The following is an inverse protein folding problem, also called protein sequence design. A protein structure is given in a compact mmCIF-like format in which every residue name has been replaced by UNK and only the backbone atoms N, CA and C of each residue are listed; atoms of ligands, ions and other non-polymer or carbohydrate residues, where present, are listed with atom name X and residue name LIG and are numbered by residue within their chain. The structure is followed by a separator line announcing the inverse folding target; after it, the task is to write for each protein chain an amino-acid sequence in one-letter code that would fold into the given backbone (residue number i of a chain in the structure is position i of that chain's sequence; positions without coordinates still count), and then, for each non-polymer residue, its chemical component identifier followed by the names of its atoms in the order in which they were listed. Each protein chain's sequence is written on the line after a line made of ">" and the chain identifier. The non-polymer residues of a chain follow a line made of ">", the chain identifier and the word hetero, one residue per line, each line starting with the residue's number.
data_IF_784515655517
#
_entry.id   IF_784515655517
#
_cell.length_a   1.000
_cell.length_b   1.000
_cell.length_c   1.000
_cell.angle_alpha   90.00
_cell.angle_beta   90.00
_cell.angle_gamma   90.00
#
_symmetry.space_group_name_H-M   'P 1'
#
loop_
_entity.id
_entity.type
_entity.pdbx_description
1 polymer ?
#
# COMPACT_ATOMS: atom_id res chain seq x y z
N UNK A 1 11.20 27.02 -3.70
CA UNK A 1 10.16 26.23 -3.09
C UNK A 1 10.10 25.20 -2.00
N UNK A 2 10.05 24.77 -0.66
CA UNK A 2 10.52 23.66 -0.15
C UNK A 2 9.35 22.56 -0.48
N UNK A 3 8.76 22.53 -1.11
CA UNK A 3 7.41 21.25 -1.53
C UNK A 3 7.48 20.31 -0.21
N UNK A 4 6.41 20.80 0.51
CA UNK A 4 7.09 20.26 2.36
C UNK A 4 5.09 20.08 2.40
N UNK A 5 5.10 18.87 3.29
CA UNK A 5 3.85 18.24 3.66
C UNK A 5 3.99 17.61 5.04
N UNK A 6 3.25 17.74 6.03
CA UNK A 6 2.86 16.43 6.64
C UNK A 6 2.18 15.07 6.33
N UNK A 7 2.39 14.25 6.86
CA UNK A 7 1.57 12.84 6.53
C UNK A 7 1.00 12.51 8.14
N UNK A 8 0.10 12.25 8.85
CA UNK A 8 -0.61 12.19 9.20
C UNK A 8 -1.70 11.40 9.40
N UNK A 9 -2.31 10.63 10.78
CA UNK A 9 -3.82 9.65 10.74
C UNK A 9 -4.76 10.74 11.24
N UNK A 10 -5.84 10.11 11.41
CA UNK A 10 -7.45 10.44 11.87
C UNK A 10 -7.07 10.86 13.42
N UNK A 11 -6.14 10.12 14.49
CA UNK A 11 -5.87 10.38 15.71
C UNK A 11 -5.15 10.71 15.87
N UNK A 12 -4.42 11.80 14.98
CA UNK A 12 -3.91 12.85 15.19
C UNK A 12 -2.58 13.19 16.11
N UNK A 13 -1.75 11.62 16.44
CA UNK A 13 -0.67 11.21 17.02
C UNK A 13 0.49 11.62 16.80
N UNK A 14 1.01 11.24 15.34
CA UNK A 14 2.34 11.89 15.10
C UNK A 14 2.13 12.43 13.46
N UNK A 15 3.10 13.42 13.10
CA UNK A 15 3.29 13.93 11.60
C UNK A 15 4.90 13.13 11.38
N UNK A 16 4.39 12.92 10.10
CA UNK A 16 5.63 12.74 9.30
C UNK A 16 6.07 13.68 8.24
N UNK A 17 6.82 14.76 8.72
CA UNK A 17 6.96 15.72 7.60
C UNK A 17 8.16 15.58 6.92
N UNK A 18 7.50 16.05 5.56
CA UNK A 18 8.55 16.23 4.25
C UNK A 18 9.25 17.88 4.01
N UNK A 19 10.31 17.56 3.42
CA UNK A 19 10.59 18.64 2.73
C UNK A 19 11.76 17.67 1.52
N UNK A 20 10.80 18.70 0.35
CA UNK A 20 11.20 17.92 -1.02
C UNK A 20 10.33 16.83 -0.90
N UNK A 21 9.59 16.19 -2.55
CA UNK A 21 8.44 15.66 -2.47
C UNK A 21 7.54 15.49 -1.44
N UNK A 22 6.83 16.21 -0.66
CA UNK A 22 5.59 16.32 -0.35
C UNK A 22 4.50 16.85 -0.96
N UNK A 23 4.63 16.64 -2.78
CA UNK A 23 3.60 17.00 -3.16
C UNK A 23 2.61 15.66 -3.35
N UNK A 24 1.52 15.45 -4.11
CA UNK A 24 0.40 14.50 -3.85
C UNK A 24 1.02 13.73 -5.13
N UNK A 25 1.85 13.81 -6.05
CA UNK A 25 2.32 12.96 -6.80
C UNK A 25 3.32 12.20 -6.29
N UNK A 26 3.89 12.58 -4.95
CA UNK A 26 4.79 11.70 -4.24
C UNK A 26 4.28 10.99 -3.34
N UNK A 27 3.42 11.77 -2.70
CA UNK A 27 2.40 11.00 -1.49
C UNK A 27 1.66 9.75 -2.08
N UNK A 28 1.10 9.71 -3.12
CA UNK A 28 0.31 8.81 -3.07
C UNK A 28 1.05 7.26 -3.63
N UNK A 29 2.00 7.90 -4.20
CA UNK A 29 2.77 6.69 -4.77
C UNK A 29 3.58 5.92 -3.39
N UNK A 30 3.90 6.63 -2.67
CA UNK A 30 4.97 6.20 -1.37
C UNK A 30 3.22 4.88 -0.60
N UNK A 31 2.01 5.95 -0.16
CA UNK A 31 1.50 5.11 0.54
C UNK A 31 1.30 3.31 -0.23
N UNK A 32 0.83 3.79 -1.61
CA UNK A 32 0.63 2.81 -2.61
C UNK A 32 1.82 1.59 -2.62
N UNK A 33 3.53 2.20 -2.12
CA UNK A 33 4.47 1.70 -2.20
C UNK A 33 4.68 0.51 -0.82
N UNK A 34 4.18 1.28 0.37
CA UNK A 34 3.99 0.95 1.10
C UNK A 34 3.01 -0.40 1.33
N UNK A 35 1.66 -0.02 1.03
CA UNK A 35 0.76 -1.08 0.98
C UNK A 35 1.08 -2.28 0.08
N UNK A 36 1.92 -2.21 -0.91
CA UNK A 36 2.51 -3.06 -1.79
C UNK A 36 3.14 -4.15 -1.24
N UNK A 37 4.26 -3.35 -0.59
CA UNK A 37 5.26 -4.20 1.03
C UNK A 37 4.56 -5.25 1.38
N UNK A 38 3.14 -5.39 1.88
CA UNK A 38 2.48 -5.71 2.82
C UNK A 38 2.87 -5.24 4.31
N UNK A 39 3.29 -3.74 4.40
CA UNK A 39 3.19 -2.94 5.82
C UNK A 39 2.01 -2.73 6.36
N UNK A 40 2.06 -2.68 7.64
CA UNK A 40 0.98 -2.43 8.44
C UNK A 40 0.88 -1.15 8.17
N UNK A 41 -0.39 -0.72 8.43
CA UNK A 41 -0.73 0.76 8.01
C UNK A 41 -0.52 1.70 9.45
N UNK A 42 -0.36 2.67 8.93
CA UNK A 42 0.37 3.36 10.16
C UNK A 42 -0.52 3.98 11.85
N UNK A 43 -2.37 3.90 10.73
CA UNK A 43 -3.22 3.90 11.65
C UNK A 43 -2.99 2.74 12.71
N UNK A 44 -2.31 1.45 12.52
CA UNK A 44 -2.40 -0.04 13.09
C UNK A 44 -1.69 0.10 14.49
N UNK A 45 -0.32 0.71 14.49
CA UNK A 45 0.73 0.63 15.29
C UNK A 45 2.00 1.46 14.76
N UNK A 46 3.21 1.35 15.78
CA UNK A 46 4.50 2.44 15.70
C UNK A 46 5.18 1.43 14.52
N UNK A 47 4.56 0.44 13.56
CA UNK A 47 5.50 0.06 13.26
C UNK A 47 5.55 0.36 11.68
N UNK A 48 4.17 0.61 11.40
CA UNK A 48 3.63 1.13 10.23
C UNK A 48 4.63 2.64 9.77
N UNK A 49 4.56 3.57 10.84
CA UNK A 49 5.46 4.80 10.73
C UNK A 49 7.16 4.58 10.86
N UNK A 50 7.21 3.25 11.44
CA UNK A 50 8.83 3.24 11.44
C UNK A 50 8.94 3.11 9.45
N UNK A 51 8.42 2.01 8.98
CA UNK A 51 8.60 1.49 7.55
C UNK A 51 8.12 2.12 6.83
N UNK A 52 7.39 3.30 6.77
CA UNK A 52 7.08 3.85 5.73
C UNK A 52 8.17 5.19 6.26
N UNK A 53 8.88 5.52 7.37
CA UNK A 53 9.79 6.11 7.32
C UNK A 53 11.23 5.74 7.01
N UNK A 54 10.91 4.64 7.47
CA UNK A 54 12.54 3.88 6.44
C UNK A 54 12.41 4.12 4.95
N UNK A 55 11.18 3.62 4.28
CA UNK A 55 10.80 3.59 2.69
C UNK A 55 11.57 5.48 2.16
N UNK A 56 10.83 6.24 2.73
CA UNK A 56 11.18 7.68 2.86
C UNK A 56 12.55 8.36 2.76
N UNK A 57 13.43 7.83 3.96
CA UNK A 57 14.95 7.25 4.29
C UNK A 57 15.66 7.31 3.17
N UNK A 58 15.72 6.04 3.10
CA UNK A 58 16.03 5.42 1.82
C UNK A 58 15.99 6.04 -0.11
N UNK A 59 14.90 6.23 -0.15
CA UNK A 59 14.69 7.48 -1.06
C UNK A 59 15.20 8.71 -0.89
N UNK A 60 14.86 9.66 0.11
CA UNK A 60 15.75 10.86 0.21
C UNK A 60 17.28 10.47 -0.07
N UNK A 61 17.80 9.36 0.60
CA UNK A 61 19.01 9.49 1.57
C UNK A 61 19.47 10.63 2.31
N UNK A 62 20.92 10.42 2.53
CA UNK A 62 21.43 11.52 3.47
C UNK A 62 20.99 11.81 5.30
N UNK A 63 20.59 12.97 5.68
CA UNK A 63 20.33 13.09 6.83
C UNK A 63 19.95 14.38 7.11
N UNK A 64 18.82 15.37 5.89
CA UNK A 64 17.68 15.96 5.99
C UNK A 64 16.45 15.32 5.48
N UNK A 65 15.51 16.33 5.31
CA UNK A 65 14.43 16.13 4.29
C UNK A 65 13.58 15.31 4.79
N UNK A 66 13.60 14.76 6.07
CA UNK A 66 12.38 13.97 6.50
C UNK A 66 12.57 14.06 7.78
N UNK A 67 11.23 13.84 8.71
CA UNK A 67 10.93 14.22 10.18
C UNK A 67 10.06 13.40 10.72
N UNK A 68 9.93 13.32 11.82
CA UNK A 68 8.80 13.10 12.62
C UNK A 68 8.91 13.65 14.12
N UNK A 69 7.08 13.91 14.35
CA UNK A 69 6.65 14.77 15.50
C UNK A 69 5.94 14.54 16.06
N UNK A 70 5.71 14.44 17.60
CA UNK A 70 4.09 14.24 17.95
C UNK A 70 3.27 15.53 17.87
N UNK A 71 1.54 15.15 16.80
CA UNK A 71 1.40 16.08 16.67
C UNK A 71 0.00 16.76 17.22
N UNK A 72 0.40 18.15 17.36
CA UNK A 72 -0.37 19.08 18.11
C UNK A 72 -1.47 20.05 17.87
N UNK A 73 -1.92 20.58 16.16
CA UNK A 73 -2.95 20.87 15.62
C UNK A 73 -2.38 21.07 14.33
N UNK A 74 -2.99 21.16 13.34
CA UNK A 74 -3.05 21.12 12.40
C UNK A 74 -2.20 23.07 11.58
N UNK A 75 -2.47 23.81 12.55
CA UNK A 75 -1.92 25.27 12.32
C UNK A 75 -0.91 25.17 12.61
N UNK A 76 -0.50 24.45 13.44
CA UNK A 76 1.54 24.42 14.09
C UNK A 76 1.98 22.79 13.30
N UNK A 77 1.35 22.41 12.67
CA UNK A 77 1.88 21.09 12.17
C UNK A 77 1.85 21.48 10.68
N UNK A 78 1.03 22.50 10.04
CA UNK A 78 1.11 22.96 8.26
C UNK A 78 2.29 23.12 7.90
N UNK A 79 3.06 22.92 6.68
CA UNK A 79 4.35 23.62 6.32
C UNK A 79 4.05 24.22 5.24
N UNK A 80 2.82 24.56 4.68
CA UNK A 80 2.53 25.49 3.89
C UNK A 80 2.31 24.94 2.62
N UNK A 81 3.26 24.37 1.77
CA UNK A 81 3.22 24.27 0.44
C UNK A 81 2.49 23.22 -0.56
N UNK A 82 2.18 22.47 0.56
CA UNK A 82 1.30 20.63 0.40
C UNK A 82 0.57 20.84 1.74
N UNK A 83 0.34 21.23 2.46
CA UNK A 83 -0.24 21.17 3.03
C UNK A 83 -0.10 19.75 4.19
N UNK A 84 -1.57 19.20 5.13
CA UNK A 84 -1.35 18.19 5.70
C UNK A 84 -2.53 17.08 4.69
N UNK A 85 -1.48 15.67 4.51
CA UNK A 85 -2.11 14.15 4.37
C UNK A 85 -2.85 13.51 5.56
N UNK A 86 -3.64 13.68 5.77
CA UNK A 86 -4.57 12.93 6.65
C UNK A 86 -4.71 11.22 5.97
N UNK A 87 -4.36 10.55 6.71
CA UNK A 87 -4.55 8.87 5.97
C UNK A 87 -5.19 7.62 6.69
N UNK A 88 -5.94 7.19 6.44
CA UNK A 88 -6.31 5.72 6.81
C UNK A 88 -6.19 4.82 5.93
N UNK A 89 -5.55 3.50 6.63
CA UNK A 89 -4.72 2.60 5.89
C UNK A 89 -4.12 2.86 5.33
N UNK A 90 -3.46 3.11 4.21
CA UNK A 90 -2.53 3.42 3.05
C UNK A 90 -3.17 4.66 2.06
N UNK A 91 -4.31 5.10 2.55
CA UNK A 91 -5.12 5.76 1.90
C UNK A 91 -4.91 7.20 2.17
N UNK A 92 -5.21 8.23 1.34
CA UNK A 92 -5.63 9.72 2.13
C UNK A 92 -6.72 9.95 1.85
N UNK A 93 -7.53 10.27 2.93
CA UNK A 93 -8.70 10.14 3.58
C UNK A 93 -9.48 12.02 3.55
N UNK A 94 -8.47 12.94 3.99
CA UNK A 94 -8.35 13.93 4.01
C UNK A 94 -7.43 14.99 3.43
N UNK A 95 -7.49 15.89 3.43
CA UNK A 95 -6.41 16.75 2.60
C UNK A 95 -6.56 18.32 2.99
N UNK A 96 -5.53 18.93 3.95
CA UNK A 96 -5.86 20.43 4.54
C UNK A 96 -4.63 21.46 4.49
N UNK A 97 -4.93 22.43 4.17
CA UNK A 97 -3.38 23.32 3.76
C UNK A 97 -4.01 24.89 4.22
N UNK A 98 -2.95 24.98 5.03
CA UNK A 98 -3.21 26.91 5.51
C UNK A 98 -3.78 27.75 4.49
N UNK A 99 -4.71 28.66 4.72
CA UNK A 99 -5.27 29.73 4.32
C UNK A 99 -4.51 30.34 4.71
N UNK A 100 -4.23 31.29 3.33
CA UNK A 100 -3.82 32.96 3.42
C UNK A 100 -4.46 34.01 3.50
N UNK A 101 -4.14 34.70 4.05
CA UNK A 101 -4.87 36.60 3.51
C UNK A 101 -4.43 37.04 2.47
N UNK A 102 -4.36 37.81 1.75
CA UNK A 102 -3.94 38.82 1.09
C UNK A 102 -2.54 39.38 1.25
N UNK A 103 -1.84 39.18 2.25
CA UNK A 103 -0.72 39.80 3.14
C UNK A 103 0.31 38.32 3.33
N UNK A 104 -0.34 37.10 2.69
CA UNK A 104 0.26 36.12 3.30
C UNK A 104 0.32 35.75 5.10
N UNK A 105 -0.74 36.52 5.38
CA UNK A 105 -0.33 35.91 7.19
C UNK A 105 -1.60 34.67 6.69
N UNK A 106 -1.09 33.44 7.64
CA UNK A 106 -1.70 32.44 8.06
C UNK A 106 -3.20 33.12 8.89
N UNK A 107 -4.04 32.54 8.39
CA UNK A 107 -5.31 32.61 8.73
C UNK A 107 -6.31 31.91 9.39
N UNK A 108 -5.85 30.37 8.68
CA UNK A 108 -6.44 29.61 9.82
C UNK A 108 -6.57 27.80 8.28
N UNK A 109 -7.20 27.14 8.47
CA UNK A 109 -6.77 26.09 8.00
C UNK A 109 -8.16 25.23 7.05
N UNK A 110 -7.95 24.59 6.22
CA UNK A 110 -9.15 24.62 4.80
C UNK A 110 -9.11 23.26 4.29
N UNK A 111 -9.89 22.58 4.00
CA UNK A 111 -9.83 21.30 2.58
C UNK A 111 -8.72 22.58 1.23
N UNK A 112 -8.37 20.98 1.01
CA UNK A 112 -7.67 21.55 -0.38
C UNK A 112 -8.74 21.31 -1.19
N UNK A 113 -9.09 21.88 -2.51
CA UNK A 113 -9.90 21.74 -3.33
C UNK A 113 -9.49 21.36 -4.32
N UNK A 114 -9.73 20.18 -4.54
CA UNK A 114 -9.24 19.33 -5.72
C UNK A 114 -8.55 20.17 -7.14
N UNK A 115 -8.86 21.51 -7.78
CA UNK A 115 -7.88 21.96 -8.85
C UNK A 115 -6.67 22.41 -8.11
N UNK A 116 -6.63 22.94 -6.57
CA UNK A 116 -5.41 23.01 -6.65
C UNK A 116 -4.24 21.96 -5.66
N UNK A 117 -4.72 20.60 -6.45
CA UNK A 117 -3.86 19.56 -6.19
C UNK A 117 -2.80 19.27 -7.25
N UNK A 118 -2.07 18.90 -6.84
CA UNK A 118 -0.42 18.48 -7.60
C UNK A 118 -1.21 16.53 -8.56
N UNK A 119 -0.92 17.04 -9.69
CA UNK A 119 -1.48 16.08 -10.65
C UNK A 119 -0.86 16.21 -11.93
N UNK A 120 1.30 15.91 -12.34
CA UNK A 120 1.76 16.55 -12.63
C UNK A 120 3.00 15.61 -13.42
N UNK A 121 2.94 14.55 -12.43
CA UNK A 121 4.09 13.92 -12.35
C UNK A 121 3.66 11.89 -12.43
N UNK A 122 4.05 11.57 -12.98
CA UNK A 122 3.54 9.84 -13.37
C UNK A 122 4.13 9.45 -12.29
N UNK A 123 2.75 8.03 -12.04
CA UNK A 123 2.34 7.64 -10.81
C UNK A 123 3.25 6.20 -10.53
N UNK A 124 3.93 5.70 -12.11
CA UNK A 124 4.19 4.10 -11.66
C UNK A 124 6.05 4.74 -11.63
N UNK A 125 6.33 5.94 -12.41
CA UNK A 125 7.66 6.48 -12.61
C UNK A 125 7.81 6.84 -10.83
N UNK A 126 7.27 7.22 -10.20
CA UNK A 126 7.55 7.73 -8.94
C UNK A 126 7.30 6.38 -7.55
N UNK A 127 6.66 5.46 -7.87
CA UNK A 127 6.59 4.61 -7.48
C UNK A 127 7.78 2.96 -7.69
N UNK A 128 8.02 3.62 -9.19
CA UNK A 128 9.47 2.93 -9.18
C UNK A 128 10.67 3.90 -8.87
N UNK A 129 10.69 4.84 -8.58
CA UNK A 129 11.96 5.62 -8.01
C UNK A 129 11.86 5.46 -6.38
N UNK A 130 11.22 4.69 -5.99
CA UNK A 130 10.72 4.19 -4.49
C UNK A 130 11.61 3.10 -4.15
N UNK A 131 11.03 2.03 -5.04
CA UNK A 131 11.58 0.82 -5.47
C UNK A 131 13.20 0.84 -5.84
N UNK A 132 13.54 1.03 -6.40
CA UNK A 132 14.97 1.96 -7.05
C UNK A 132 15.71 2.13 -5.60
N UNK A 133 15.39 3.07 -4.73
CA UNK A 133 16.33 3.48 -3.78
C UNK A 133 15.76 2.32 -2.81
N UNK A 134 15.06 1.42 -2.67
CA UNK A 134 15.10 0.47 -1.49
C UNK A 134 16.60 -0.47 -1.48
N UNK A 135 17.38 -0.86 -0.65
CA UNK A 135 17.81 -2.63 -0.80
C UNK A 135 17.45 -3.32 -1.46
N UNK A 136 18.30 -3.74 -2.36
CA UNK A 136 17.69 -5.37 -3.09
C UNK A 136 16.59 -5.97 -2.63
N UNK A 137 17.26 -6.69 -1.33
CA UNK A 137 16.13 -7.68 -1.24
C UNK A 137 15.08 -7.10 -0.68
N UNK A 138 14.89 -6.29 -0.63
CA UNK A 138 13.48 -5.14 0.26
C UNK A 138 12.80 -4.47 -1.54
N UNK A 139 13.09 -4.67 -2.73
CA UNK A 139 12.75 -4.05 -4.12
C UNK A 139 11.71 -5.10 -4.24
N UNK A 140 10.83 -4.61 -4.96
CA UNK A 140 9.18 -5.03 -5.33
C UNK A 140 9.19 -5.74 -7.11
N UNK A 141 10.28 -5.11 -7.75
CA UNK A 141 11.03 -5.25 -9.10
C UNK A 141 9.66 -5.22 -9.98
N UNK A 142 9.75 -6.63 -10.95
CA UNK A 142 8.74 -7.84 -11.50
C UNK A 142 7.20 -7.78 -10.44
N UNK A 143 7.41 -7.37 -9.74
CA UNK A 143 6.20 -7.51 -8.91
C UNK A 143 4.88 -6.20 -8.93
N UNK A 144 5.80 -4.66 -9.15
CA UNK A 144 5.26 -3.38 -9.90
C UNK A 144 4.34 -3.81 -10.96
N UNK A 145 4.78 -4.72 -11.90
CA UNK A 145 4.28 -5.22 -13.50
C UNK A 145 3.09 -6.03 -13.04
N UNK A 146 2.32 -6.02 -11.86
CA UNK A 146 1.48 -7.39 -11.61
C UNK A 146 -0.01 -6.75 -12.42
N UNK A 147 -0.63 -7.89 -12.51
CA UNK A 147 -2.47 -7.35 -13.00
C UNK A 147 -3.08 -7.66 -12.39
N UNK A 148 -3.99 -6.61 -11.21
CA UNK A 148 -5.21 -7.86 -10.26
C UNK A 148 -5.92 -8.04 -11.41
N UNK A 149 -6.50 -9.35 -11.48
CA UNK A 149 -7.84 -10.43 -11.52
C UNK A 149 -8.91 -10.79 -10.82
N UNK A 150 -9.29 -11.03 -10.70
CA UNK A 150 -10.80 -11.71 -10.00
C UNK A 150 -9.96 -13.14 -9.78
N UNK A 151 -10.12 -13.74 -8.92
CA UNK A 151 -9.48 -15.10 -8.44
C UNK A 151 -10.72 -16.07 -9.07
N UNK A 152 -12.09 -15.62 -9.47
CA UNK A 152 -12.52 -16.55 -10.32
C UNK A 152 -12.07 -16.36 -12.17
N UNK A 153 -11.17 -15.75 -12.17
CA UNK A 153 -10.77 -15.58 -13.38
C UNK A 153 -9.35 -16.06 -13.40
N UNK A 154 -8.47 -16.69 -12.84
CA UNK A 154 -7.04 -17.06 -12.58
C UNK A 154 -7.37 -18.30 -13.03
N UNK A 155 -6.57 -18.69 -13.73
CA UNK A 155 -5.82 -20.12 -15.45
C UNK A 155 -5.17 -20.75 -14.55
N UNK A 156 -4.73 -22.35 -15.15
CA UNK A 156 -3.78 -22.88 -15.29
C UNK A 156 -2.60 -22.32 -15.65
N UNK A 157 -1.73 -22.50 -14.90
CA UNK A 157 -0.35 -21.89 -15.72
C UNK A 157 0.27 -20.13 -15.63
N UNK A 158 -1.27 -19.39 -14.97
CA UNK A 158 -1.13 -18.16 -14.55
C UNK A 158 0.20 -18.41 -13.60
N UNK A 159 1.00 -17.16 -13.64
CA UNK A 159 2.02 -17.07 -12.30
C UNK A 159 1.38 -15.97 -11.44
N UNK A 160 0.94 -16.44 -10.01
CA UNK A 160 0.31 -15.82 -9.22
C UNK A 160 1.68 -15.62 -8.06
N UNK A 161 1.61 -13.68 -7.65
CA UNK A 161 2.14 -13.46 -6.72
C UNK A 161 1.50 -13.94 -5.40
N UNK A 162 2.33 -14.66 -4.57
CA UNK A 162 2.10 -14.99 -2.83
C UNK A 162 3.29 -14.29 -2.38
N UNK A 163 2.41 -13.52 -1.27
CA UNK A 163 3.25 -13.26 -0.21
C UNK A 163 4.06 -14.20 1.21
N UNK A 164 5.11 -14.19 0.94
CA UNK A 164 5.87 -15.37 2.35
C UNK A 164 5.55 -14.29 3.14
N UNK A 165 5.10 -14.34 4.27
CA UNK A 165 4.91 -13.87 5.45
C UNK A 165 6.23 -14.57 6.54
N UNK A 166 6.88 -15.53 6.28
CA UNK A 166 8.15 -15.70 7.29
C UNK A 166 9.52 -14.90 6.60
N UNK A 167 9.36 -15.07 4.86
CA UNK A 167 10.86 -14.01 4.50
C UNK A 167 10.25 -12.07 4.37
N UNK A 168 9.05 -12.40 4.29
CA UNK A 168 8.45 -10.86 4.14
C UNK A 168 8.69 -10.19 3.10
N UNK A 169 8.42 -11.14 1.49
CA UNK A 169 8.36 -10.84 0.27
C UNK A 169 7.43 -11.54 -0.43
N UNK A 170 7.64 -10.71 -1.94
CA UNK A 170 6.63 -11.21 -2.77
C UNK A 170 7.18 -12.47 -3.67
N UNK A 171 6.61 -13.30 -3.90
CA UNK A 171 7.01 -14.82 -5.23
C UNK A 171 5.86 -14.78 -5.94
N UNK A 172 6.29 -15.19 -7.32
CA UNK A 172 4.74 -15.28 -8.23
C UNK A 172 5.50 -16.99 -8.21
N UNK A 173 4.41 -17.40 -8.31
CA UNK A 173 4.40 -19.20 -8.45
C UNK A 173 3.42 -19.73 -9.49
N UNK A 174 3.62 -20.63 -10.41
CA UNK A 174 2.64 -21.06 -11.35
C UNK A 174 1.34 -21.92 -10.40
N UNK A 175 -0.31 -21.53 -10.97
CA UNK A 175 -0.99 -21.95 -10.43
C UNK A 175 -0.99 -23.52 -11.13
N UNK A 176 -1.49 -24.54 -10.73
CA UNK A 176 -1.42 -25.62 -10.37
C UNK A 176 -2.78 -26.75 -10.70
N UNK A 177 -3.47 -26.27 -9.87
CA UNK A 177 -5.27 -26.80 -9.82
C UNK A 177 -5.93 -25.65 -9.03
N UNK A 178 -7.22 -26.08 -9.34
CA UNK A 178 -8.01 -25.83 -8.65
C UNK A 178 -8.81 -26.44 -7.92
N UNK A 179 -9.13 -26.32 -6.06
CA UNK A 179 -9.41 -27.37 -5.13
C UNK A 179 -9.85 -27.11 -3.88
N UNK A 180 -9.86 -27.89 -2.91
CA UNK A 180 -9.60 -27.21 -1.63
C UNK A 180 -8.61 -28.42 -0.79
N UNK A 181 -8.30 -28.10 0.27
CA UNK A 181 -7.15 -28.70 1.18
C UNK A 181 -7.99 -29.85 1.62
N UNK A 182 -6.90 -30.81 1.49
CA UNK A 182 -7.78 -32.08 1.83
C UNK A 182 -8.16 -32.15 3.08
N UNK A 183 -7.43 -31.36 4.39
CA UNK A 183 -7.66 -31.68 6.17
C UNK A 183 -7.93 -30.22 6.41
N UNK A 184 -8.43 -28.88 5.33
CA UNK A 184 -8.52 -27.77 6.39
C UNK A 184 -9.21 -26.88 5.25
N UNK A 185 -10.62 -26.91 5.11
CA UNK A 185 -11.42 -27.02 3.56
C UNK A 185 -11.72 -24.82 4.37
N UNK A 186 -11.14 -24.32 3.40
CA UNK A 186 -10.82 -22.84 3.32
C UNK A 186 -12.57 -21.97 2.99
N UNK A 187 -13.13 -21.90 3.88
CA UNK A 187 -14.03 -21.13 4.14
C UNK A 187 -14.05 -19.92 3.39
N UNK A 188 -15.17 -19.19 2.78
CA UNK A 188 -15.56 -18.03 1.82
C UNK A 188 -16.94 -17.51 1.99
N UNK A 189 -17.13 -16.37 2.73
CA UNK A 189 -18.04 -15.10 2.73
C UNK A 189 -18.68 -14.94 2.00
N UNK A 190 -19.55 -15.04 1.15
CA UNK A 190 -20.57 -14.60 0.28
C UNK A 190 -21.45 -13.89 0.61
N UNK A 191 -22.31 -12.80 0.17
CA UNK A 191 -23.01 -11.99 0.05
C UNK A 191 -24.68 -12.91 -0.35
N UNK A 192 -25.62 -13.36 0.51
CA UNK A 192 -26.48 -14.43 0.17
C UNK A 192 -27.86 -13.39 -0.62
N UNK A 193 -29.04 -13.36 -1.81
CA UNK A 193 -29.77 -12.75 -1.82
C UNK A 193 -30.87 -12.05 -0.79
N UNK A 194 -30.63 -12.79 0.75
CA UNK A 194 -30.98 -12.32 1.62
C UNK A 194 -30.47 -10.52 2.52
N UNK A 195 -29.53 -10.49 1.94
CA UNK A 195 -29.03 -9.70 2.76
C UNK A 195 -27.81 -10.37 4.04
N UNK A 196 -27.82 -11.46 3.95
CA UNK A 196 -26.96 -12.40 5.29
C UNK A 196 -25.96 -13.32 4.23
N UNK A 197 -24.93 -12.89 5.07
CA UNK A 197 -23.36 -13.72 4.75
C UNK A 197 -23.68 -15.42 5.18
N UNK A 198 -22.96 -15.76 3.90
CA UNK A 198 -23.16 -17.19 3.18
C UNK A 198 -21.80 -17.97 3.34
N UNK A 199 -21.10 -18.92 4.62
CA UNK A 199 -20.46 -19.61 3.97
C UNK A 199 -20.46 -20.60 3.21
N UNK A 200 -19.42 -20.55 2.21
CA UNK A 200 -19.59 -21.59 1.43
C UNK A 200 -17.76 -22.58 1.25
N UNK A 201 -17.49 -23.10 0.20
CA UNK A 201 -16.23 -23.98 0.10
C UNK A 201 -16.01 -23.84 -1.31
N UNK A 202 -16.03 -23.29 -2.15
CA UNK A 202 -15.36 -23.15 -3.16
C UNK A 202 -14.13 -23.42 -3.87
N UNK A 203 -14.04 -24.39 -4.63
CA UNK A 203 -12.40 -24.85 -4.95
C UNK A 203 -11.86 -23.28 -5.59
N UNK A 204 -10.50 -23.14 -4.84
CA UNK A 204 -9.86 -21.81 -5.38
C UNK A 204 -8.35 -22.44 -6.06
N UNK A 205 -7.93 -21.57 -6.82
CA UNK A 205 -6.46 -22.16 -7.30
C UNK A 205 -5.35 -21.64 -6.15
N UNK A 206 -4.43 -22.94 -6.54
CA UNK A 206 -3.49 -23.46 -5.66
C UNK A 206 -2.31 -23.01 -6.38
N UNK A 207 -1.01 -22.90 -6.26
CA UNK A 207 0.05 -22.74 -7.18
C UNK A 207 1.11 -23.95 -6.01
N UNK A 208 2.08 -23.62 -7.08
CA UNK A 208 3.44 -24.80 -7.30
C UNK A 208 4.63 -24.37 -5.67
N UNK A 209 4.05 -24.18 -4.44
CA UNK A 209 4.74 -23.46 -3.61
C UNK A 209 5.43 -24.14 -2.86
N UNK A 210 4.40 -24.56 -1.90
CA UNK A 210 4.87 -26.00 -0.67
C UNK A 210 4.40 -27.28 -1.10
N UNK A 211 5.70 -28.04 -1.90
CA UNK A 211 5.73 -29.13 -2.52
C UNK A 211 5.38 -30.48 -1.11
N UNK A 212 4.40 -31.31 -1.53
CA UNK A 212 4.73 -32.85 -0.57
C UNK A 212 4.59 -33.90 -2.02
N UNK A 213 5.65 -34.70 -1.93
CA UNK A 213 5.83 -35.73 -2.94
C UNK A 213 5.10 -35.45 -4.14
N UNK A 214 5.11 -33.91 -4.74
CA UNK A 214 4.70 -33.35 -6.14
C UNK A 214 3.06 -33.29 -5.94
N UNK A 215 2.48 -33.16 -4.48
CA UNK A 215 1.04 -32.59 -4.05
C UNK A 215 1.35 -31.76 -3.58
N UNK A 216 1.10 -30.58 -4.35
CA UNK A 216 0.47 -29.60 -4.47
C UNK A 216 -0.90 -28.62 -3.34
N UNK A 217 -1.86 -29.71 -3.72
CA UNK A 217 -2.95 -29.28 -2.65
C UNK A 217 -3.26 -29.45 -1.15
N UNK A 218 -1.73 -30.23 -0.91
CA UNK A 218 -1.76 -30.52 0.68
C UNK A 218 -1.70 -29.33 1.13
N UNK A 219 -0.92 -28.27 0.91
CA UNK A 219 -1.01 -27.49 2.16
C UNK A 219 -1.84 -25.83 1.65
N UNK A 220 -2.58 -25.72 2.42
CA UNK A 220 -3.35 -24.32 2.67
C UNK A 220 -2.63 -23.19 2.41
N UNK A 221 -1.54 -22.88 2.65
CA UNK A 221 -0.79 -21.68 1.81
C UNK A 221 -0.46 -21.29 0.61
N UNK A 222 -1.08 -22.55 -0.29
CA UNK A 222 -0.37 -22.52 -1.36
C UNK A 222 -1.72 -21.69 -2.29
N UNK A 223 -2.52 -21.82 -1.74
CA UNK A 223 -4.24 -21.53 -2.02
C UNK A 223 -4.28 -20.07 -1.90
N UNK A 224 -5.18 -19.41 -3.09
CA UNK A 224 -5.00 -17.86 -2.84
C UNK A 224 -6.31 -17.51 -2.94
N UNK A 225 -6.11 -16.76 -1.67
CA UNK A 225 -7.12 -16.51 -1.01
C UNK A 225 -7.77 -14.70 -1.12
N UNK A 226 -9.34 -14.77 -0.73
CA UNK A 226 -9.31 -12.77 -0.60
C UNK A 226 -10.24 -13.44 -2.39
N UNK A 227 -10.61 -12.36 -3.29
CA UNK A 227 -11.58 -12.01 -4.41
C UNK A 227 -10.39 -11.24 -5.54
N UNK A 228 -9.25 -10.71 -5.09
CA UNK A 228 -8.49 -10.52 -6.51
C UNK A 228 -7.07 -11.31 -6.01
N UNK A 229 -6.81 -12.17 -6.78
CA UNK A 229 -5.29 -12.33 -7.27
C UNK A 229 -4.46 -11.02 -7.86
N UNK A 230 -3.05 -11.32 -7.97
CA UNK A 230 -1.93 -10.59 -8.39
C UNK A 230 -1.31 -11.57 -9.55
N UNK A 231 -1.26 -11.74 -10.84
CA UNK A 231 -0.06 -12.00 -11.32
C UNK A 231 0.57 -11.49 -12.26
N UNK A 232 1.93 -11.98 -12.94
CA UNK A 232 2.39 -11.74 -13.98
C UNK A 232 1.62 -11.61 -15.31
N UNK A 233 1.83 -10.91 -15.67
CA UNK A 233 1.10 -10.34 -17.02
C UNK A 233 0.77 -11.55 -18.08
N UNK A 234 0.06 -11.97 -18.55
CA UNK A 234 -0.25 -13.08 -19.83
C UNK A 234 0.34 -12.37 -20.74
N UNK A 235 1.52 -13.46 -21.13
CA UNK A 235 1.68 -13.47 -22.36
C UNK A 235 0.84 -13.37 -23.51
#
# INVERSE_FOLDING_TARGET
>A
MGNRAVITTPSRQFGVYLHWNGGRDSVEPLLRYCELQGYRPPSQDSYGWARMCQVLGNYFGGSMSLGIDVYTTDEAMDPGDNGIYVIEGWRIVERLRTEYDSEWNPVGIRPVDPSEEQCVYDFEDMLRSFDESMPEELRLDEFLDSVEVPVAGVKLGDEVWMFDSVCGKWEAFPVVGFGQPHGNRIAVEVDAPSGRKKVVYPDLPYVAHYDHDGDFSWNCNNYVHGDMARIKPRK
#
